data_IF_342900735145
#
_entry.id   IF_342900735145
#
_cell.length_a   1.000
_cell.length_b   1.000
_cell.length_c   1.000
_cell.angle_alpha   90.00
_cell.angle_beta   90.00
_cell.angle_gamma   90.00
#
_symmetry.space_group_name_H-M   'P 1'
#
loop_
_entity.id
_entity.type
_entity.pdbx_description
1 polymer ?
#
# COMPACT_ATOMS: atom_id res chain seq x y z
N UNK A 1 -33.44 26.49 15.55
CA UNK A 1 -32.67 26.07 16.05
C UNK A 1 -32.21 24.12 15.64
N UNK A 2 -33.04 23.56 15.18
CA UNK A 2 -32.45 22.32 14.55
C UNK A 2 -31.37 22.27 13.99
N UNK A 3 -30.96 23.33 12.81
CA UNK A 3 -29.40 23.10 11.84
C UNK A 3 -28.12 23.00 13.04
N UNK A 4 -27.73 23.60 13.51
CA UNK A 4 -27.09 23.89 14.52
C UNK A 4 -26.38 22.43 15.24
N UNK A 5 -27.08 21.68 15.49
CA UNK A 5 -26.66 20.15 15.86
C UNK A 5 -26.18 19.32 14.59
N UNK A 6 -26.53 19.70 13.38
CA UNK A 6 -26.38 18.81 12.29
C UNK A 6 -25.09 19.02 11.72
N UNK A 7 -24.68 20.38 12.12
CA UNK A 7 -23.36 20.47 11.08
C UNK A 7 -22.06 20.22 12.56
N UNK A 8 -22.30 19.87 13.88
CA UNK A 8 -21.04 19.78 15.07
C UNK A 8 -21.22 18.19 14.70
N UNK A 9 -21.84 17.46 14.29
CA UNK A 9 -21.90 15.94 13.97
C UNK A 9 -20.90 15.47 13.06
N UNK A 10 -21.49 16.53 11.62
CA UNK A 10 -20.25 16.16 10.34
C UNK A 10 -18.99 17.06 10.29
N UNK A 11 -18.62 17.57 11.34
CA UNK A 11 -17.39 17.78 11.93
C UNK A 11 -16.96 16.90 12.87
N UNK A 12 -17.38 16.31 13.51
CA UNK A 12 -17.07 15.03 13.87
C UNK A 12 -16.07 13.96 13.43
N UNK A 13 -18.04 13.60 12.40
CA UNK A 13 -17.38 12.62 11.55
C UNK A 13 -16.17 12.76 10.39
N UNK A 14 -16.17 13.68 10.15
CA UNK A 14 -15.09 14.51 8.63
C UNK A 14 -13.80 14.46 9.46
N UNK A 15 -13.81 15.03 10.83
CA UNK A 15 -12.18 14.58 11.91
C UNK A 15 -11.73 13.48 12.29
N UNK A 16 -12.70 12.26 12.32
CA UNK A 16 -12.53 10.83 12.92
C UNK A 16 -12.21 10.13 11.48
N UNK A 17 -12.72 10.65 10.46
CA UNK A 17 -12.07 9.99 8.85
C UNK A 17 -10.75 10.16 8.79
N UNK A 18 -10.36 11.80 8.85
CA UNK A 18 -9.08 12.38 8.86
C UNK A 18 -8.13 11.77 9.84
N UNK A 19 -8.43 11.25 10.87
CA UNK A 19 -7.50 10.80 11.77
C UNK A 19 -7.24 9.09 11.77
N UNK A 20 -8.69 8.92 11.04
CA UNK A 20 -8.54 7.10 11.05
C UNK A 20 -7.78 7.02 9.60
N UNK A 21 -7.70 8.01 8.46
CA UNK A 21 -7.28 7.79 7.56
C UNK A 21 -5.27 7.98 7.90
N UNK A 22 -5.44 8.83 8.37
CA UNK A 22 -4.13 9.37 8.57
C UNK A 22 -3.24 7.90 9.72
N UNK A 23 -3.65 7.54 10.52
CA UNK A 23 -3.49 6.17 11.48
C UNK A 23 -3.09 4.99 10.32
N UNK A 24 -3.84 4.71 9.24
CA UNK A 24 -3.79 3.88 8.69
C UNK A 24 -2.56 4.15 7.33
N UNK A 25 -2.01 5.04 7.02
CA UNK A 25 -0.91 5.00 6.05
C UNK A 25 0.06 4.78 6.61
N UNK A 26 1.10 3.74 5.64
CA UNK A 26 2.15 2.87 6.09
C UNK A 26 3.34 3.90 6.22
N UNK A 27 3.84 3.51 7.53
CA UNK A 27 5.17 4.39 8.34
C UNK A 27 6.50 3.97 7.61
N UNK A 28 6.60 2.58 7.36
CA UNK A 28 7.67 1.76 6.65
C UNK A 28 7.55 1.60 5.23
N UNK A 29 8.64 0.98 4.34
CA UNK A 29 8.76 0.16 2.94
C UNK A 29 7.84 -1.46 3.43
N UNK A 30 8.31 -1.91 4.66
CA UNK A 30 7.77 -2.50 4.92
C UNK A 30 5.85 -2.98 4.96
N UNK A 31 5.90 -2.05 5.81
CA UNK A 31 4.20 -1.96 5.69
C UNK A 31 3.28 -1.61 4.97
N UNK A 32 4.14 -0.21 3.40
CA UNK A 32 3.79 -0.24 2.47
C UNK A 32 3.74 -1.63 1.46
N UNK A 33 4.73 -2.12 1.65
CA UNK A 33 4.72 -3.66 0.73
C UNK A 33 3.66 -4.34 1.33
N UNK A 34 3.40 -4.82 2.58
CA UNK A 34 2.28 -5.65 2.98
C UNK A 34 0.63 -4.98 2.84
N UNK A 35 0.82 -3.38 2.88
CA UNK A 35 -0.70 -2.69 2.58
C UNK A 35 -0.90 -3.44 1.15
N UNK A 36 -0.48 -2.48 0.03
CA UNK A 36 -0.40 -2.94 -1.27
C UNK A 36 -0.30 -3.86 -1.93
N UNK A 37 1.05 -5.06 -1.95
CA UNK A 37 0.85 -6.20 -2.28
C UNK A 37 -0.44 -7.21 -1.98
N UNK A 38 -0.63 -7.07 -0.34
CA UNK A 38 -2.10 -8.01 -0.09
C UNK A 38 -3.41 -7.54 -0.24
N UNK A 39 -3.60 -6.86 -1.06
CA UNK A 39 -4.87 -6.06 -1.63
C UNK A 39 -5.64 -6.64 -2.79
N UNK A 40 -4.93 -7.80 -3.42
CA UNK A 40 -5.65 -8.41 -4.39
C UNK A 40 -5.70 -9.77 -4.15
N UNK A 41 -4.22 -10.26 -3.61
CA UNK A 41 -4.27 -11.83 -3.13
C UNK A 41 -2.87 -11.86 -1.94
N UNK A 42 -2.83 -13.15 -1.09
CA UNK A 42 -2.33 -13.59 -0.47
C UNK A 42 -0.51 -13.44 -0.65
N UNK A 43 0.29 -13.16 0.17
CA UNK A 43 1.81 -12.70 -0.17
C UNK A 43 2.50 -14.04 -0.81
N UNK A 44 3.17 -14.17 -1.59
CA UNK A 44 3.84 -15.23 -2.16
C UNK A 44 4.71 -15.39 -1.24
N UNK A 45 5.10 -16.32 -0.97
CA UNK A 45 7.15 -16.47 -0.64
C UNK A 45 7.93 -16.78 -1.98
N UNK A 46 8.73 -15.45 -1.25
CA UNK A 46 9.74 -14.86 -2.05
C UNK A 46 10.93 -15.56 -1.48
N UNK A 47 11.43 -16.63 -0.90
CA UNK A 47 12.49 -17.31 -0.43
C UNK A 47 13.17 -17.84 -1.48
N UNK A 48 12.48 -18.55 -2.10
CA UNK A 48 13.12 -19.25 -4.03
C UNK A 48 13.58 -18.04 -4.76
N UNK A 49 13.85 -16.62 -4.73
CA UNK A 49 13.81 -16.03 -5.72
C UNK A 49 15.31 -15.13 -5.27
N UNK A 50 15.99 -15.05 -6.51
CA UNK A 50 17.47 -13.81 -6.28
C UNK A 50 17.33 -12.46 -6.18
N UNK A 51 17.78 -11.85 -5.68
CA UNK A 51 17.70 -10.37 -5.64
C UNK A 51 17.93 -9.69 -7.20
N UNK A 52 18.57 -10.08 -8.12
CA UNK A 52 18.13 -9.45 -9.82
C UNK A 52 17.15 -10.02 -10.06
N UNK A 53 16.22 -10.99 -9.44
CA UNK A 53 14.68 -10.95 -10.27
C UNK A 53 13.28 -10.73 -9.74
N UNK A 54 13.87 -9.82 -8.25
CA UNK A 54 12.58 -9.01 -7.80
C UNK A 54 12.36 -7.88 -8.54
N UNK A 55 12.88 -6.95 -9.09
CA UNK A 55 12.25 -6.12 -10.07
C UNK A 55 11.84 -6.83 -11.29
N UNK A 56 11.63 -8.12 -12.17
CA UNK A 56 10.95 -8.85 -12.53
C UNK A 56 9.59 -9.37 -12.31
N UNK A 57 9.86 -9.62 -10.89
CA UNK A 57 8.43 -9.92 -10.26
C UNK A 57 7.47 -8.97 -10.09
N UNK A 58 8.32 -7.63 -9.66
CA UNK A 58 7.13 -6.51 -9.68
C UNK A 58 6.67 -5.70 -10.58
N UNK A 59 8.02 -5.99 -11.83
CA UNK A 59 7.07 -5.53 -13.15
C UNK A 59 5.83 -6.16 -13.48
N UNK A 60 6.35 -7.55 -13.60
CA UNK A 60 5.54 -8.47 -14.30
C UNK A 60 4.13 -8.08 -13.42
N UNK A 61 3.65 -8.30 -12.08
CA UNK A 61 2.82 -7.96 -11.40
C UNK A 61 1.88 -6.96 -11.59
N UNK A 62 2.96 -6.05 -12.09
CA UNK A 62 2.26 -4.85 -12.49
C UNK A 62 1.81 -4.77 -14.14
N UNK A 63 2.61 -5.32 -14.84
CA UNK A 63 2.04 -5.18 -16.48
C UNK A 63 1.32 -6.36 -17.06
N UNK A 64 1.42 -7.90 -16.30
CA UNK A 64 1.08 -8.83 -16.73
C UNK A 64 -0.62 -9.67 -16.13
N UNK A 65 -0.45 -8.64 -14.66
CA UNK A 65 -1.42 -9.41 -13.60
C UNK A 65 -2.50 -8.28 -13.22
N UNK A 66 -2.22 -7.07 -13.64
CA UNK A 66 -3.14 -6.02 -13.28
C UNK A 66 -2.82 -5.25 -12.23
N UNK A 67 -1.34 -5.46 -11.21
CA UNK A 67 -1.17 -4.95 -10.60
C UNK A 67 -0.97 -3.12 -10.64
N UNK A 68 -0.86 -2.51 -11.74
CA UNK A 68 -1.01 -1.43 -12.17
C UNK A 68 -2.02 -0.12 -11.81
N UNK A 69 -3.07 -1.14 -11.87
CA UNK A 69 -4.22 -0.85 -10.90
C UNK A 69 -4.38 0.12 -9.93
N UNK A 70 -3.36 -0.88 -9.28
CA UNK A 70 -2.86 -0.20 -7.60
C UNK A 70 -1.72 -0.63 -7.16
N UNK A 71 -1.00 -0.02 -7.78
CA UNK A 71 0.78 0.34 -7.76
C UNK A 71 1.10 0.87 -8.55
N UNK A 72 1.50 2.04 -8.54
CA UNK A 72 1.81 3.19 -9.37
C UNK A 72 3.50 3.32 -9.72
N UNK A 73 3.84 4.00 -10.93
CA UNK A 73 5.59 3.69 -10.56
C UNK A 73 6.38 4.07 -9.78
N UNK A 74 5.90 5.38 -8.80
CA UNK A 74 6.86 5.57 -7.97
C UNK A 74 6.68 4.55 -6.40
N UNK A 75 5.91 4.05 -5.98
CA UNK A 75 5.36 2.88 -5.51
C UNK A 75 5.72 1.23 -5.76
N UNK A 76 5.68 1.37 -7.08
CA UNK A 76 7.22 -0.25 -7.51
C UNK A 76 7.89 -0.06 -7.24
N UNK A 77 8.90 1.06 -7.41
CA UNK A 77 10.29 1.42 -7.40
C UNK A 77 10.87 1.57 -5.49
N UNK A 78 9.70 2.11 -4.72
CA UNK A 78 9.74 1.72 -3.24
C UNK A 78 9.58 0.12 -2.89
N UNK A 79 8.52 -0.44 -3.10
CA UNK A 79 8.25 -1.92 -3.37
C UNK A 79 9.68 -2.79 -3.76
N UNK A 80 10.37 -2.20 -5.30
CA UNK A 80 11.11 -3.25 -5.47
C UNK A 80 12.46 -3.15 -4.30
N UNK A 81 13.33 -1.66 -4.06
CA UNK A 81 13.84 -1.75 -3.31
C UNK A 81 13.78 -2.28 -1.91
N UNK A 82 12.47 -2.16 -1.21
CA UNK A 82 12.29 -3.19 0.18
C UNK A 82 12.64 -4.64 -0.20
N UNK A 83 12.39 -5.07 -1.41
CA UNK A 83 12.47 -6.41 -1.88
C UNK A 83 13.99 -6.78 -1.99
N UNK A 84 14.41 -5.77 -2.71
CA UNK A 84 15.80 -6.00 -3.14
C UNK A 84 16.75 -6.08 -1.84
N UNK A 85 16.88 -5.28 -0.38
CA UNK A 85 17.06 -5.15 0.61
C UNK A 85 16.93 -6.21 1.55
N UNK A 86 15.73 -7.00 1.61
CA UNK A 86 15.30 -8.31 2.24
C UNK A 86 16.56 -9.56 1.39
N UNK A 87 17.34 -9.47 0.59
CA UNK A 87 18.18 -10.27 -0.52
C UNK A 87 19.50 -10.14 -0.07
N UNK A 88 20.23 -10.22 0.67
CA UNK A 88 21.43 -10.44 0.99
C UNK A 88 22.26 -10.96 0.05
#
# INVERSE_FOLDING_TARGET
MRWKLGASIAVLLALASLGWWWITLPRTPEEFFKIRCATCHKLPDLSGYKRDEIAGIVRTMRTKNGADKVIDDDEAEIITRYLEGMKE
#
